data_IF_937737654762
#
_entry.id   IF_937737654762
#
_cell.length_a   1.000
_cell.length_b   1.000
_cell.length_c   1.000
_cell.angle_alpha   90.00
_cell.angle_beta   90.00
_cell.angle_gamma   90.00
#
_symmetry.space_group_name_H-M   'P 1'
#
loop_
_entity.id
_entity.type
_entity.pdbx_description
1 polymer ?
#
# COMPACT_ATOMS: atom_id res chain seq x y z
N UNK A 1 5.56 5.72 5.60
CA UNK A 1 6.28 5.20 3.95
C UNK A 1 7.96 5.01 4.28
N UNK A 2 8.49 6.25 5.15
CA UNK A 2 10.00 5.82 5.48
C UNK A 2 9.96 4.85 6.48
N UNK A 3 9.68 4.83 7.31
CA UNK A 3 9.38 3.82 8.61
C UNK A 3 9.57 2.47 7.97
N UNK A 4 8.48 2.42 7.14
CA UNK A 4 7.50 0.98 6.11
C UNK A 4 9.07 0.70 5.77
N UNK A 5 9.93 1.33 4.83
CA UNK A 5 11.11 1.12 4.09
C UNK A 5 12.41 0.80 5.26
N UNK A 6 12.30 1.49 6.36
CA UNK A 6 13.48 1.08 7.65
C UNK A 6 12.98 -0.29 8.25
N UNK A 7 11.72 -0.50 8.76
CA UNK A 7 11.70 -1.83 8.78
C UNK A 7 11.76 -3.04 7.92
N UNK A 8 11.28 -2.62 6.67
CA UNK A 8 11.67 -3.50 5.83
C UNK A 8 13.00 -4.37 5.26
N UNK A 9 14.07 -2.80 5.40
CA UNK A 9 15.40 -3.30 5.29
C UNK A 9 15.72 -3.78 6.81
N UNK A 10 15.30 -3.58 7.65
CA UNK A 10 15.55 -4.31 9.41
C UNK A 10 15.20 -6.05 9.49
N UNK A 11 13.99 -5.99 8.40
CA UNK A 11 13.16 -7.33 8.52
C UNK A 11 14.04 -8.39 7.63
N UNK A 12 14.64 -7.75 6.56
CA UNK A 12 15.67 -8.57 5.47
C UNK A 12 17.05 -8.97 6.50
N UNK A 13 17.70 -7.96 7.28
CA UNK A 13 18.67 -7.96 7.96
C UNK A 13 18.30 -9.39 8.68
N UNK A 14 17.51 -9.29 9.81
CA UNK A 14 16.82 -10.18 10.19
C UNK A 14 16.69 -11.80 9.89
N UNK A 15 16.05 -11.86 8.36
CA UNK A 15 16.05 -12.84 7.84
C UNK A 15 17.57 -13.40 6.84
N UNK A 16 18.48 -12.43 6.82
CA UNK A 16 19.60 -12.37 6.63
C UNK A 16 20.50 -13.79 8.05
N UNK A 17 20.33 -13.16 9.12
CA UNK A 17 21.11 -13.66 9.89
C UNK A 17 20.44 -15.09 10.15
N UNK A 18 19.29 -15.44 9.77
CA UNK A 18 18.75 -17.22 9.84
C UNK A 18 19.18 -17.87 8.61
N UNK A 19 19.40 -17.19 7.24
CA UNK A 19 19.38 -17.65 6.34
C UNK A 19 18.43 -18.08 5.67
N UNK A 20 16.80 -17.21 5.89
CA UNK A 20 15.94 -17.42 5.45
C UNK A 20 15.44 -16.55 4.34
N UNK A 21 14.56 -16.61 3.27
CA UNK A 21 14.41 -15.98 2.22
C UNK A 21 13.23 -15.32 2.37
N UNK A 22 12.22 -15.34 3.06
CA UNK A 22 11.15 -14.49 3.56
C UNK A 22 10.27 -15.04 4.43
N UNK A 23 9.28 -14.09 4.81
CA UNK A 23 8.55 -13.49 6.77
C UNK A 23 8.36 -15.27 6.87
N UNK A 24 7.54 -16.11 5.54
CA UNK A 24 6.78 -17.59 6.08
C UNK A 24 8.07 -18.77 6.53
N UNK A 25 9.01 -18.70 5.70
CA UNK A 25 9.95 -19.66 6.33
C UNK A 25 10.78 -18.76 8.06
N UNK A 26 10.82 -17.49 7.84
CA UNK A 26 11.22 -17.39 8.86
C UNK A 26 9.64 -17.40 10.12
N UNK A 27 9.11 -17.02 10.16
CA UNK A 27 7.65 -17.15 10.92
C UNK A 27 8.10 -18.73 12.00
N UNK A 28 8.39 -19.64 10.40
CA UNK A 28 8.10 -21.35 10.67
C UNK A 28 9.44 -21.68 11.60
N UNK A 29 10.54 -21.51 11.60
CA UNK A 29 11.54 -20.91 12.73
C UNK A 29 11.57 -20.95 13.74
N UNK A 30 11.06 -19.51 13.84
CA UNK A 30 11.30 -18.48 14.97
C UNK A 30 9.83 -19.00 15.95
N UNK A 31 8.55 -19.68 15.23
CA UNK A 31 7.34 -20.45 16.08
C UNK A 31 6.46 -18.65 16.91
N UNK A 32 6.69 -18.80 18.00
CA UNK A 32 6.17 -17.31 19.11
C UNK A 32 7.15 -16.44 18.70
N UNK A 33 8.21 -16.12 18.29
CA UNK A 33 8.93 -14.83 17.71
C UNK A 33 8.95 -14.29 16.57
N UNK A 34 8.08 -14.91 15.86
CA UNK A 34 7.54 -14.51 14.19
C UNK A 34 7.39 -13.23 14.12
N UNK A 35 7.45 -12.75 13.19
CA UNK A 35 7.18 -11.49 12.59
C UNK A 35 5.59 -11.29 11.75
N UNK A 36 5.09 -10.23 12.39
CA UNK A 36 3.67 -10.38 12.19
C UNK A 36 3.72 -9.50 10.85
N UNK A 37 2.62 -9.76 9.79
CA UNK A 37 2.49 -9.27 8.29
C UNK A 37 1.96 -7.61 8.90
N UNK A 38 2.74 -6.90 7.86
CA UNK A 38 1.93 -5.35 7.86
C UNK A 38 1.26 -5.22 6.64
N UNK A 39 0.47 -4.16 6.60
CA UNK A 39 -0.81 -4.06 5.41
C UNK A 39 -0.52 -2.25 5.70
N UNK A 40 0.03 -1.41 4.97
CA UNK A 40 -0.07 -0.25 4.56
C UNK A 40 -1.47 0.16 4.07
N UNK A 41 -2.44 1.19 4.64
CA UNK A 41 -3.33 1.55 3.73
C UNK A 41 -3.49 3.05 3.10
N UNK A 42 -3.31 3.79 2.25
CA UNK A 42 -3.65 4.92 1.63
C UNK A 42 -4.45 5.42 1.01
N UNK A 43 -5.73 5.56 2.09
CA UNK A 43 -6.93 5.76 1.22
C UNK A 43 -7.32 6.85 0.45
N UNK A 44 -6.23 7.85 -0.02
CA UNK A 44 -6.31 9.33 -1.37
C UNK A 44 -4.76 9.18 -1.15
N UNK A 45 -4.41 8.11 -2.17
CA UNK A 45 -2.81 8.77 -2.77
C UNK A 45 -2.40 10.14 -3.05
N UNK A 46 -3.67 10.62 -3.47
CA UNK A 46 -3.44 12.37 -4.62
C UNK A 46 -2.71 12.87 -3.20
N UNK A 47 -3.65 13.00 -2.16
CA UNK A 47 -2.99 14.08 -1.27
C UNK A 47 -1.60 14.19 -0.84
N UNK A 48 -0.93 12.64 -0.68
CA UNK A 48 0.32 12.22 -0.58
C UNK A 48 1.54 12.68 -1.72
N UNK A 49 0.84 12.91 -2.97
CA UNK A 49 1.19 13.06 -3.98
C UNK A 49 1.49 14.41 -4.35
N UNK A 50 0.22 15.28 -4.21
CA UNK A 50 0.24 16.62 -4.29
C UNK A 50 1.57 17.40 -3.16
N UNK A 51 1.48 16.59 -1.57
CA UNK A 51 2.69 17.16 -0.87
C UNK A 51 3.86 17.26 -1.65
N UNK A 52 4.70 15.51 -1.59
CA UNK A 52 5.69 15.28 -2.38
C UNK A 52 5.92 14.09 -3.26
N UNK A 53 5.54 14.31 -4.67
CA UNK A 53 5.44 13.17 -5.56
C UNK A 53 5.96 12.42 -5.73
N UNK A 54 7.43 12.85 -5.87
CA UNK A 54 8.75 12.10 -6.14
C UNK A 54 9.11 11.15 -4.78
N UNK A 55 9.28 11.70 -3.37
CA UNK A 55 9.55 11.34 -2.47
C UNK A 55 8.47 9.97 -2.18
N UNK A 56 7.22 10.32 -2.15
CA UNK A 56 5.93 9.67 -2.32
C UNK A 56 6.50 8.21 -2.87
N UNK A 57 6.21 8.89 -4.45
CA UNK A 57 6.36 7.46 -5.79
C UNK A 57 7.62 6.51 -5.23
N UNK A 58 9.04 7.62 -4.95
CA UNK A 58 9.87 6.49 -4.89
C UNK A 58 10.00 5.26 -3.92
N UNK A 59 8.87 6.11 -2.09
CA UNK A 59 8.73 5.20 -1.40
C UNK A 59 7.90 4.21 -1.66
N UNK A 60 7.09 4.29 -2.21
CA UNK A 60 6.04 3.35 -2.97
C UNK A 60 6.79 2.31 -3.70
N UNK A 61 7.39 2.89 -5.03
CA UNK A 61 8.42 1.72 -5.58
C UNK A 61 9.02 0.53 -4.92
N UNK A 62 9.59 1.52 -3.92
CA UNK A 62 10.84 0.28 -3.15
C UNK A 62 10.03 -0.08 -2.04
N UNK A 63 9.10 -0.03 -1.73
CA UNK A 63 8.24 -1.35 -0.83
C UNK A 63 7.71 -2.26 -1.77
N UNK A 64 6.99 -1.80 -2.49
CA UNK A 64 6.45 -2.44 -3.94
C UNK A 64 7.25 -3.49 -4.15
N UNK A 65 8.52 -3.34 -5.10
CA UNK A 65 9.25 -3.91 -5.45
C UNK A 65 9.62 -4.67 -4.55
N UNK A 66 10.41 -4.87 -2.86
CA UNK A 66 11.24 -4.89 -2.26
C UNK A 66 10.49 -6.25 -0.88
N UNK A 67 9.50 -5.00 -0.49
CA UNK A 67 8.83 -5.74 0.90
C UNK A 67 7.82 -6.98 1.06
N UNK A 68 7.30 -7.27 -0.12
CA UNK A 68 6.51 -8.65 -0.27
C UNK A 68 7.31 -9.73 0.48
N UNK A 69 8.56 -10.39 0.08
CA UNK A 69 8.95 -10.76 1.04
C UNK A 69 9.21 -10.96 2.31
N UNK A 70 9.58 -10.00 2.93
CA UNK A 70 9.52 -9.86 4.74
C UNK A 70 8.13 -9.58 5.03
N UNK A 71 7.05 -9.55 4.14
CA UNK A 71 5.65 -9.67 4.52
C UNK A 71 4.60 -7.96 4.86
N UNK A 72 5.11 -6.97 4.21
CA UNK A 72 4.88 -6.18 3.78
C UNK A 72 3.81 -5.37 2.56
N UNK A 73 2.99 -5.10 2.99
CA UNK A 73 1.75 -5.12 1.46
C UNK A 73 1.64 -3.68 1.62
N UNK A 74 0.81 -3.45 0.46
CA UNK A 74 0.13 -1.73 -0.03
C UNK A 74 -1.25 -2.13 -0.86
N UNK A 75 -1.60 -1.28 0.28
CA UNK A 75 -3.39 -1.06 0.00
C UNK A 75 -3.09 0.45 -1.01
N UNK A 76 -3.33 0.71 -1.88
CA UNK A 76 -3.47 2.54 -2.27
C UNK A 76 -5.00 2.91 -2.86
N UNK A 77 -5.58 3.60 -2.77
CA UNK A 77 -6.73 3.85 -2.82
C UNK A 77 -6.42 6.04 -3.57
N UNK A 78 -7.60 6.17 -4.26
CA UNK A 78 -7.66 7.56 -4.61
C UNK A 78 -9.17 7.72 -5.18
N UNK A 79 -9.56 8.55 -4.87
CA UNK A 79 -11.30 9.05 -5.92
C UNK A 79 -10.49 9.91 -6.99
N UNK A 80 -8.97 10.51 -6.94
CA UNK A 80 -8.91 11.47 -8.24
C UNK A 80 -7.34 10.56 -9.12
N UNK A 81 -8.13 9.33 -10.22
CA UNK A 81 -7.15 8.78 -11.16
C UNK A 81 -6.87 9.15 -12.38
N UNK A 82 -5.46 10.24 -12.14
CA UNK A 82 -5.02 11.40 -12.77
C UNK A 82 -3.38 10.19 -13.30
N UNK A 83 -3.21 10.66 -14.06
CA UNK A 83 -1.45 9.98 -14.66
C UNK A 83 -0.50 11.09 -13.57
N UNK A 84 -0.33 11.89 -12.76
CA UNK A 84 0.15 12.43 -11.59
C UNK A 84 -0.09 11.63 -10.47
N UNK A 85 -1.25 10.86 -10.23
CA UNK A 85 -1.16 10.43 -8.93
C UNK A 85 -1.11 8.39 -9.47
N UNK A 86 -1.77 8.32 -10.10
CA UNK A 86 -1.44 6.54 -10.64
C UNK A 86 -0.07 6.83 -11.65
N UNK A 87 0.52 6.63 -11.74
CA UNK A 87 1.93 7.16 -11.80
C UNK A 87 2.27 5.85 -13.07
N UNK A 88 3.18 5.47 -14.41
CA UNK A 88 3.66 5.04 -15.02
C UNK A 88 4.56 3.89 -14.09
N UNK A 89 5.42 4.24 -12.83
CA UNK A 89 6.25 3.71 -12.36
C UNK A 89 5.75 2.99 -11.03
N UNK A 90 4.25 3.26 -10.56
CA UNK A 90 3.24 2.80 -9.86
C UNK A 90 2.64 1.77 -10.02
N UNK A 91 1.97 2.18 -11.34
CA UNK A 91 1.57 0.79 -11.87
C UNK A 91 2.54 -0.62 -12.18
N UNK A 92 3.63 -0.16 -12.58
CA UNK A 92 4.68 -1.23 -13.09
C UNK A 92 5.25 -2.16 -11.93
N UNK A 93 5.07 -1.44 -10.85
CA UNK A 93 5.69 -1.76 -9.49
C UNK A 93 4.13 -2.80 -8.38
N UNK A 94 2.93 -2.42 -8.85
CA UNK A 94 1.71 -2.64 -8.22
C UNK A 94 0.92 -3.03 -9.49
N UNK A 95 0.71 -4.46 -9.32
CA UNK A 95 -0.24 -4.65 -10.62
C UNK A 95 -1.38 -5.46 -10.65
N UNK A 96 -1.73 -5.43 -9.34
CA UNK A 96 -3.02 -5.38 -8.76
C UNK A 96 -3.58 -4.35 -8.56
N UNK A 97 -4.46 -4.15 -9.56
CA UNK A 97 -5.69 -3.24 -9.71
C UNK A 97 -7.24 -3.00 -9.89
N UNK A 98 -8.01 -2.68 -9.26
CA UNK A 98 -9.39 -2.55 -9.19
C UNK A 98 -9.89 -1.48 -9.59
N UNK A 99 -10.68 -1.02 -10.44
CA UNK A 99 -11.08 0.21 -10.58
C UNK A 99 -13.09 -0.11 -10.74
N UNK A 100 -13.39 0.68 -9.72
CA UNK A 100 -14.73 1.01 -9.93
C UNK A 100 -15.27 1.75 -10.69
N UNK A 101 -16.51 2.58 -10.71
CA UNK A 101 -17.00 3.42 -11.59
C UNK A 101 -16.43 4.74 -11.65
N UNK A 102 -15.64 4.94 -13.06
CA UNK A 102 -15.15 5.89 -13.23
C UNK A 102 -15.96 7.20 -14.23
N UNK A 103 -15.72 8.54 -14.14
CA UNK A 103 -16.77 9.29 -15.03
C UNK A 103 -15.88 9.49 -16.15
N UNK A 104 -14.74 9.47 -16.52
CA UNK A 104 -14.60 9.13 -18.12
C UNK A 104 -13.55 7.43 -18.33
N UNK A 105 -13.24 7.63 -19.68
CA UNK A 105 -12.61 6.74 -20.39
C UNK A 105 -10.75 6.40 -20.39
N UNK A 106 -10.71 8.40 -19.61
CA UNK A 106 -9.44 8.46 -19.65
C UNK A 106 -8.89 7.91 -18.52
N UNK A 107 -9.93 7.82 -17.14
CA UNK A 107 -10.08 7.36 -15.64
C UNK A 107 -9.24 6.64 -16.05
N UNK A 108 -10.68 5.36 -16.80
CA UNK A 108 -10.30 4.14 -16.79
C UNK A 108 -8.99 3.21 -17.46
N UNK A 109 -8.62 4.18 -18.26
CA UNK A 109 -7.26 3.97 -18.66
C UNK A 109 -6.08 4.31 -17.96
N UNK A 110 -6.30 5.36 -17.50
CA UNK A 110 -5.20 5.40 -15.97
C UNK A 110 -5.36 4.50 -15.37
N UNK A 111 -6.45 3.97 -14.71
CA UNK A 111 -6.37 2.89 -13.48
C UNK A 111 -5.95 1.80 -14.43
N UNK A 112 -6.59 1.10 -15.09
CA UNK A 112 -6.65 -0.63 -15.28
C UNK A 112 -6.05 -0.55 -17.30
N UNK A 113 -5.37 0.39 -17.95
CA UNK A 113 -5.01 0.56 -19.27
C UNK A 113 -6.10 0.08 -20.35
N UNK A 114 -7.27 0.00 -20.22
CA UNK A 114 -8.30 -0.39 -20.71
C UNK A 114 -9.83 0.87 -20.47
N UNK A 115 -10.42 1.06 -21.72
CA UNK A 115 -11.33 1.80 -21.12
C UNK A 115 -12.76 0.68 -20.93
N UNK A 116 -13.61 0.90 -20.13
CA UNK A 116 -14.58 0.14 -19.59
C UNK A 116 -15.26 0.35 -18.15
N UNK A 117 -14.29 1.29 -16.99
CA UNK A 117 -14.63 1.09 -15.54
C UNK A 117 -15.44 2.72 -16.45
N UNK A 118 -16.05 3.29 -17.22
CA UNK A 118 -16.91 4.14 -17.30
C UNK A 118 -18.56 4.40 -17.86
N UNK A 119 -18.26 2.24 -17.62
CA UNK A 119 -19.50 1.86 -18.02
C UNK A 119 -20.12 1.00 -17.00
N UNK A 120 -19.71 0.70 -15.80
CA UNK A 120 -19.77 0.22 -14.49
C UNK A 120 -21.16 0.38 -14.04
N UNK A 121 -21.86 -0.27 -13.11
CA UNK A 121 -23.05 -0.17 -12.71
C UNK A 121 -23.07 1.03 -11.54
N UNK A 122 -21.85 1.22 -10.78
CA UNK A 122 -21.63 1.26 -9.50
C UNK A 122 -22.05 0.31 -8.12
N UNK A 123 -22.32 0.30 -7.22
CA UNK A 123 -22.30 -0.08 -5.79
C UNK A 123 -21.88 -1.28 -5.86
N UNK A 124 -19.76 -1.28 -6.06
CA UNK A 124 -19.48 -2.78 -6.18
C UNK A 124 -18.91 -3.63 -7.43
N UNK A 125 -19.99 -2.96 -8.44
CA UNK A 125 -19.50 -3.42 -9.72
C UNK A 125 -17.99 -2.85 -10.22
N UNK A 126 -16.87 -3.61 -10.15
CA UNK A 126 -16.07 -3.12 -10.37
C UNK A 126 -14.94 -3.75 -11.66
N UNK A 127 -13.92 -3.55 -12.63
CA UNK A 127 -13.06 -4.12 -13.45
C UNK A 127 -11.77 -4.91 -12.30
N UNK A 128 -11.67 -5.77 -12.07
CA UNK A 128 -10.42 -6.63 -11.29
C UNK A 128 -9.22 -6.71 -12.63
N UNK A 129 -8.19 -6.31 -12.02
CA UNK A 129 -6.86 -7.06 -12.84
C UNK A 129 -5.55 -7.04 -12.07
N UNK A 130 -5.22 -8.29 -12.47
CA UNK A 130 -4.39 -9.34 -11.66
C UNK A 130 -2.91 -9.64 -12.65
N UNK A 131 -1.87 -9.41 -12.48
CA UNK A 131 -0.45 -9.80 -12.93
C UNK A 131 -0.46 -11.42 -13.93
N UNK A 132 -1.20 -12.27 -13.34
CA UNK A 132 -1.92 -13.24 -14.16
C UNK A 132 -2.82 -13.05 -15.48
N UNK A 133 -3.79 -12.05 -15.55
CA UNK A 133 -4.96 -11.77 -16.25
C UNK A 133 -4.43 -11.13 -17.44
N UNK A 134 -4.81 -11.54 -18.34
CA UNK A 134 -4.31 -10.67 -20.04
C UNK A 134 -5.79 -9.84 -20.07
N UNK A 135 -6.46 -9.78 -19.22
CA UNK A 135 -7.74 -8.13 -19.73
C UNK A 135 -8.51 -8.19 -18.11
N UNK A 136 -9.04 -7.29 -18.06
CA UNK A 136 -9.82 -7.24 -16.49
C UNK A 136 -10.96 -7.92 -16.47
N UNK A 137 -11.33 -8.13 -15.48
CA UNK A 137 -12.19 -9.51 -15.53
C UNK A 137 -13.15 -8.63 -14.63
N UNK A 138 -14.74 -8.36 -15.27
CA UNK A 138 -15.79 -7.60 -14.07
C UNK A 138 -16.25 -8.38 -13.22
N UNK A 139 -16.42 -8.17 -12.20
CA UNK A 139 -16.63 -8.29 -10.76
C UNK A 139 -17.59 -7.42 -10.02
N UNK A 140 -18.61 -8.15 -9.29
CA UNK A 140 -19.64 -7.55 -8.55
C UNK A 140 -19.39 -7.78 -7.04
N UNK A 141 -18.62 -6.80 -6.14
CA UNK A 141 -18.58 -6.84 -4.48
C UNK A 141 -19.69 -6.68 -3.66
N UNK A 142 -19.43 -7.10 -2.77
CA UNK A 142 -20.70 -7.51 -1.70
C UNK A 142 -21.38 -6.15 -0.86
N UNK A 143 -22.21 -6.07 -1.38
CA UNK A 143 -22.71 -4.52 -0.31
C UNK A 143 -22.45 -5.02 1.12
N UNK A 144 -21.44 -4.06 1.69
CA UNK A 144 -21.47 -3.91 3.06
C UNK A 144 -22.17 -2.50 3.75
N UNK A 145 -22.84 -2.70 4.64
CA UNK A 145 -23.26 -1.58 5.13
C UNK A 145 -22.08 -1.09 7.02
N UNK A 146 -23.04 -0.12 7.36
CA UNK A 146 -21.78 0.50 8.40
C UNK A 146 -22.02 -0.41 9.63
N UNK A 147 -23.34 -1.17 9.81
CA UNK A 147 -23.74 -2.21 10.93
C UNK A 147 -22.90 -3.15 10.53
N UNK A 148 -22.82 -3.78 9.75
CA UNK A 148 -21.80 -4.98 9.07
C UNK A 148 -20.26 -4.39 9.98
N UNK A 149 -19.76 -3.42 8.95
CA UNK A 149 -18.48 -3.05 9.19
C UNK A 149 -18.16 -2.56 10.53
N UNK A 150 -19.06 -2.21 11.64
CA UNK A 150 -19.00 -2.11 12.46
C UNK A 150 -18.83 -3.42 13.10
N UNK A 151 -19.80 -4.38 13.51
CA UNK A 151 -19.98 -6.25 13.96
C UNK A 151 -18.38 -6.40 13.82
N UNK A 152 -18.17 -6.20 12.50
CA UNK A 152 -16.48 -6.84 12.29
C UNK A 152 -15.27 -5.82 12.79
N UNK A 153 -15.66 -4.61 12.97
CA UNK A 153 -14.35 -3.99 13.85
C UNK A 153 -14.80 -4.52 15.43
N UNK A 154 -15.80 -4.98 15.68
CA UNK A 154 -15.94 -5.03 17.14
C UNK A 154 -15.88 -6.34 16.82
N UNK A 155 -15.63 -7.36 17.12
CA UNK A 155 -15.49 -8.66 16.75
C UNK A 155 -13.45 -8.67 16.63
N UNK A 156 -12.97 -7.81 15.41
CA UNK A 156 -11.66 -7.37 15.55
C UNK A 156 -10.93 -7.43 16.61
N UNK A 157 -11.53 -6.44 17.49
CA UNK A 157 -11.26 -5.74 18.65
C UNK A 157 -11.06 -6.41 19.94
N UNK A 158 -12.64 -7.58 20.34
CA UNK A 158 -12.19 -8.59 21.02
C UNK A 158 -10.76 -9.60 20.96
N UNK A 159 -10.77 -9.81 20.06
CA UNK A 159 -9.92 -10.72 19.73
C UNK A 159 -8.03 -10.18 20.15
N UNK A 160 -7.96 -8.69 20.10
CA UNK A 160 -6.83 -8.39 20.46
C UNK A 160 -6.46 -6.72 20.75
N UNK A 161 -6.94 -6.26 21.79
CA UNK A 161 -7.18 -4.52 21.73
C UNK A 161 -5.71 -4.24 20.64
N UNK A 162 -6.10 -2.70 20.00
CA UNK A 162 -5.21 -1.79 19.40
C UNK A 162 -4.21 -1.43 20.23
N UNK A 163 -2.87 -1.73 19.72
CA UNK A 163 -1.59 -1.33 20.29
C UNK A 163 -1.02 -0.23 19.41
N UNK A 164 -1.22 1.03 19.59
CA UNK A 164 -0.28 2.37 18.83
C UNK A 164 0.86 1.80 19.18
N UNK A 165 1.68 2.23 18.21
CA UNK A 165 3.13 2.45 18.12
C UNK A 165 3.56 4.04 17.79
N UNK A 166 3.77 4.72 19.07
CA UNK A 166 4.05 6.16 18.92
C UNK A 166 5.13 6.51 18.47
N UNK A 167 6.49 5.37 18.35
CA UNK A 167 7.53 5.90 17.22
C UNK A 167 7.09 6.10 15.88
N UNK A 168 6.27 5.65 15.23
CA UNK A 168 5.63 5.77 14.39
C UNK A 168 4.83 6.82 13.76
N UNK A 169 4.32 7.45 14.74
CA UNK A 169 3.50 8.57 14.90
C UNK A 169 4.02 10.08 15.06
N UNK A 170 5.55 9.77 15.88
CA UNK A 170 6.04 10.85 16.39
C UNK A 170 6.95 11.48 15.54
N UNK A 171 7.47 10.87 14.30
CA UNK A 171 8.42 11.13 13.52
C UNK A 171 8.13 12.54 12.49
N UNK A 172 8.53 13.54 12.97
CA UNK A 172 8.66 15.05 12.40
C UNK A 172 8.55 14.53 10.84
N UNK A 173 7.84 14.67 10.17
CA UNK A 173 7.86 15.45 8.67
C UNK A 173 8.45 16.65 8.57
N UNK A 174 9.96 17.21 8.44
CA UNK A 174 10.56 18.37 7.94
C UNK A 174 10.61 18.22 6.19
N UNK A 175 9.62 19.19 5.61
CA UNK A 175 9.37 19.49 4.48
C UNK A 175 10.35 20.29 4.08
N UNK A 176 11.37 20.37 3.39
CA UNK A 176 12.31 21.17 2.26
C UNK A 176 11.21 22.43 1.95
N UNK A 177 11.76 23.57 1.89
CA UNK A 177 11.10 25.09 0.94
C UNK A 177 10.98 24.89 0.04
N UNK A 178 11.40 23.41 -1.03
CA UNK A 178 10.82 23.10 -2.20
C UNK A 178 9.72 21.75 -2.60
N UNK A 179 9.10 21.70 -1.49
CA UNK A 179 8.42 20.26 -0.91
C UNK A 179 8.82 18.87 -1.25
N UNK A 180 9.78 18.90 -1.07
CA UNK A 180 10.75 17.60 -0.51
C UNK A 180 10.74 17.44 0.70
N UNK A 181 10.66 15.83 1.50
CA UNK A 181 11.15 15.42 2.37
C UNK A 181 12.56 15.54 2.69
N UNK A 182 13.29 15.89 3.58
CA UNK A 182 14.42 16.48 4.11
C UNK A 182 15.12 14.58 4.69
N UNK A 183 15.62 14.31 4.08
CA UNK A 183 16.30 12.99 5.44
C UNK A 183 17.19 13.68 6.69
N UNK A 184 17.09 13.27 7.89
CA UNK A 184 17.64 13.64 8.19
C UNK A 184 18.72 12.87 8.85
N UNK A 185 20.32 13.04 8.29
CA UNK A 185 20.98 11.98 8.68
C UNK A 185 21.51 11.91 9.94
N UNK A 186 20.46 11.84 11.28
CA UNK A 186 21.52 11.76 12.32
C UNK A 186 22.37 10.78 12.56
N UNK A 187 23.63 11.78 12.65
CA UNK A 187 24.92 10.71 13.62
C UNK A 187 25.47 9.84 12.95
N UNK A 188 26.25 9.56 11.85
CA UNK A 188 27.80 9.03 12.20
C UNK A 188 28.73 9.70 12.78
N UNK A 189 29.17 10.01 13.64
CA UNK A 189 30.31 10.23 14.29
C UNK A 189 31.11 9.12 15.22
N UNK A 190 32.51 8.94 14.43
CA UNK A 190 33.69 8.47 15.39
C UNK A 190 33.91 7.15 14.89
#
# INVERSE_FOLDING_TARGET
LKWAVAEMERRYKALSEVKKRNIAEYNNLKKEEGMPYIVIVIDELADLMMMAARDVEALIVRIAQKARAVGIHLVLATQRPSVDVITGLIKANVPGRIAFTTQSQVDSRTIIDQVGAEKLLGMGDMLLLTSDMPKPKRVQGALIGDEETGKLNDFIRMQRPPQYDDEVVSQPVVLNGKGGIVADHAGGEA
#
